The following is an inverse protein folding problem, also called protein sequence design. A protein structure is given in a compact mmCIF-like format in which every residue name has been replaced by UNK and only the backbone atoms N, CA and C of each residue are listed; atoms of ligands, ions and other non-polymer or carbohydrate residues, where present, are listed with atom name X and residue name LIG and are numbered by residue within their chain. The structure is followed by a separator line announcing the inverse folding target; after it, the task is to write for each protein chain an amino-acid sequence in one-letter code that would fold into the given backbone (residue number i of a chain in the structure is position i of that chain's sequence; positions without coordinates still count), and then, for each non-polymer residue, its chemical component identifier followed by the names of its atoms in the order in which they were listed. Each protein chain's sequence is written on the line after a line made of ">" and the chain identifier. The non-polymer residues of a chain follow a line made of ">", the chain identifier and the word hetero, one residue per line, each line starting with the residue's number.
data_IF_291977167314
#
_entry.id   IF_291977167314
#
_cell.length_a   1.000
_cell.length_b   1.000
_cell.length_c   1.000
_cell.angle_alpha   90.00
_cell.angle_beta   90.00
_cell.angle_gamma   90.00
#
_symmetry.space_group_name_H-M   'P 1'
#
loop_
_entity.id
_entity.type
_entity.pdbx_description
1 polymer ?
#
# COMPACT_ATOMS: atom_id res chain seq x y z
N UNK A 1 24.51 -24.10 -36.91
CA UNK A 1 23.84 -22.71 -35.87
C UNK A 1 25.37 -22.74 -35.09
N UNK A 2 26.01 -21.78 -35.07
CA UNK A 2 27.14 -21.85 -34.18
C UNK A 2 26.98 -21.67 -33.26
N UNK A 3 27.91 -21.83 -31.87
CA UNK A 3 27.88 -21.60 -30.69
C UNK A 3 27.60 -20.20 -30.55
N UNK A 4 28.50 -19.38 -30.94
CA UNK A 4 27.68 -17.72 -30.88
C UNK A 4 26.51 -17.24 -31.38
N UNK A 5 25.61 -17.86 -32.21
CA UNK A 5 24.70 -18.11 -32.67
C UNK A 5 23.71 -18.21 -31.44
N UNK A 6 23.67 -19.08 -31.20
CA UNK A 6 23.21 -20.10 -29.70
C UNK A 6 23.03 -18.93 -28.57
N UNK A 7 24.21 -18.41 -28.56
CA UNK A 7 24.88 -17.68 -27.07
C UNK A 7 23.91 -16.14 -26.64
N UNK A 8 23.95 -15.58 -28.10
CA UNK A 8 23.37 -14.51 -28.98
C UNK A 8 21.73 -14.45 -28.22
N UNK A 9 21.04 -15.67 -29.21
CA UNK A 9 19.52 -15.93 -28.88
C UNK A 9 19.06 -15.85 -27.53
N UNK A 10 20.18 -16.79 -26.58
CA UNK A 10 19.52 -17.12 -25.87
C UNK A 10 19.39 -15.61 -24.73
N UNK A 11 20.88 -14.87 -25.06
CA UNK A 11 21.02 -13.69 -24.18
C UNK A 11 19.66 -13.00 -24.47
N UNK A 12 19.34 -12.46 -26.04
CA UNK A 12 17.69 -11.68 -26.30
C UNK A 12 16.51 -12.27 -25.75
N UNK A 13 16.69 -13.63 -25.52
CA UNK A 13 15.77 -14.32 -24.82
C UNK A 13 15.42 -13.93 -23.87
N UNK A 14 16.64 -13.86 -22.76
CA UNK A 14 16.71 -13.78 -21.34
C UNK A 14 16.53 -12.11 -20.98
N UNK A 15 17.02 -11.22 -21.73
CA UNK A 15 16.80 -9.46 -22.05
C UNK A 15 15.16 -9.54 -21.81
N UNK A 16 14.39 -10.10 -23.53
CA UNK A 16 13.17 -9.44 -23.73
C UNK A 16 12.30 -10.42 -22.41
N UNK A 17 12.45 -11.64 -21.79
CA UNK A 17 11.71 -11.90 -20.39
C UNK A 17 12.01 -11.21 -18.68
N UNK A 18 13.44 -10.40 -19.00
CA UNK A 18 13.37 -9.84 -18.32
C UNK A 18 12.67 -8.21 -17.81
N UNK A 19 12.71 -7.80 -19.45
CA UNK A 19 11.72 -6.38 -19.86
C UNK A 19 10.61 -7.11 -19.82
N UNK A 20 9.86 -8.08 -20.05
CA UNK A 20 8.52 -8.39 -19.74
C UNK A 20 8.21 -8.23 -18.60
N UNK A 21 8.79 -8.82 -17.60
CA UNK A 21 9.00 -9.05 -15.73
C UNK A 21 8.39 -7.83 -15.55
N UNK A 22 9.80 -6.53 -15.67
CA UNK A 22 9.85 -5.11 -15.41
C UNK A 22 8.81 -4.28 -15.72
N UNK A 23 8.42 -4.68 -17.03
CA UNK A 23 6.98 -4.18 -17.85
C UNK A 23 5.95 -4.61 -16.92
N UNK A 24 5.73 -5.81 -16.24
CA UNK A 24 4.18 -6.17 -15.54
C UNK A 24 3.99 -5.33 -14.37
N UNK A 25 5.12 -5.79 -13.76
CA UNK A 25 5.78 -5.16 -12.19
C UNK A 25 5.08 -3.52 -12.65
N UNK A 26 5.65 -2.56 -13.39
CA UNK A 26 5.30 -1.44 -13.17
C UNK A 26 3.35 -1.14 -13.59
N UNK A 27 3.17 -2.19 -14.59
CA UNK A 27 1.89 -2.07 -14.83
C UNK A 27 0.64 -2.43 -13.43
N UNK A 28 1.47 -3.22 -13.03
CA UNK A 28 0.32 -4.09 -11.90
C UNK A 28 0.74 -2.86 -10.57
N UNK A 29 1.60 -2.21 -10.85
CA UNK A 29 1.62 -1.42 -9.33
C UNK A 29 1.60 0.43 -9.83
N UNK A 30 1.05 0.35 -10.94
CA UNK A 30 0.39 1.70 -11.46
C UNK A 30 -1.25 1.39 -11.15
N UNK A 31 -1.93 0.44 -12.22
CA UNK A 31 -3.06 -0.26 -12.02
C UNK A 31 -3.96 -0.10 -10.52
N UNK A 32 -2.70 -0.47 -9.99
CA UNK A 32 -3.41 -0.78 -8.01
C UNK A 32 -2.85 0.16 -6.74
N UNK A 33 -1.99 0.71 -7.25
CA UNK A 33 -1.95 2.08 -6.58
C UNK A 33 -2.98 2.84 -5.81
N UNK A 34 -3.17 2.78 -4.65
CA UNK A 34 -4.24 3.48 -4.64
C UNK A 34 -4.14 5.27 -4.28
N UNK A 35 -2.57 5.62 -4.18
CA UNK A 35 -2.37 6.88 -4.20
C UNK A 35 -2.53 7.46 -5.14
N UNK A 36 -3.14 6.90 -6.35
CA UNK A 36 -3.41 7.31 -7.99
C UNK A 36 -4.72 7.87 -7.60
N UNK A 37 -5.49 7.39 -7.22
CA UNK A 37 -6.77 7.17 -7.18
C UNK A 37 -7.88 7.59 -5.94
N UNK A 38 -6.97 7.57 -4.82
CA UNK A 38 -7.76 7.97 -3.76
C UNK A 38 -8.43 9.23 -3.18
N UNK A 39 -9.33 9.71 -2.77
CA UNK A 39 -9.91 10.70 -2.69
C UNK A 39 -8.95 12.03 -1.31
N UNK A 40 -8.67 13.11 -1.65
CA UNK A 40 -8.19 13.34 -1.13
C UNK A 40 -8.15 13.69 0.68
N UNK A 41 -9.56 13.28 1.09
CA UNK A 41 -9.74 12.80 2.79
C UNK A 41 -10.68 11.85 3.00
N UNK A 42 -9.70 10.68 1.88
CA UNK A 42 -11.00 9.54 2.35
C UNK A 42 -9.17 8.73 3.55
N UNK A 43 -9.66 7.88 4.48
CA UNK A 43 -8.72 7.14 5.48
C UNK A 43 -8.80 6.21 5.04
N UNK A 44 -7.64 5.17 4.28
CA UNK A 44 -8.05 3.56 4.23
C UNK A 44 -6.85 2.54 5.30
N UNK A 45 -7.55 1.94 6.55
CA UNK A 45 -6.39 1.29 6.96
C UNK A 45 -6.39 -0.14 6.00
N UNK A 46 -4.60 -0.62 6.13
CA UNK A 46 -4.55 -1.67 5.81
C UNK A 46 -4.48 -2.73 6.58
N UNK A 47 -4.94 -3.71 7.03
CA UNK A 47 -4.92 -4.14 8.91
C UNK A 47 -4.64 -5.41 8.12
N UNK A 48 -4.54 -6.76 9.91
CA UNK A 48 -4.72 -7.90 9.55
C UNK A 48 -5.46 -8.33 10.76
N UNK A 49 -6.19 -9.68 11.05
CA UNK A 49 -6.84 -10.13 12.27
C UNK A 49 -6.08 -9.89 13.26
N UNK A 50 -4.62 -10.69 13.48
CA UNK A 50 -3.52 -10.48 14.19
C UNK A 50 -3.11 -9.32 14.73
N UNK A 51 -3.60 -8.07 13.91
CA UNK A 51 -2.81 -6.94 13.86
C UNK A 51 -3.31 -6.06 15.28
N UNK A 52 -2.38 -6.28 16.38
CA UNK A 52 -3.11 -5.55 17.53
C UNK A 52 -2.38 -4.16 17.74
N UNK A 53 -1.82 -3.28 16.75
CA UNK A 53 -1.53 -2.09 16.39
C UNK A 53 -2.62 -1.55 15.72
N UNK A 54 -3.20 -2.19 14.86
CA UNK A 54 -4.06 -2.10 13.87
C UNK A 54 -5.51 -1.87 14.67
N UNK A 55 -5.50 -2.78 15.55
CA UNK A 55 -6.51 -2.57 16.44
C UNK A 55 -6.84 -1.22 17.37
N UNK A 56 -5.55 -0.88 17.62
CA UNK A 56 -5.60 0.41 18.44
C UNK A 56 -6.05 1.49 17.10
N UNK A 57 -5.22 1.52 16.37
CA UNK A 57 -5.43 2.71 15.32
C UNK A 57 -7.21 2.90 14.65
N UNK A 58 -8.04 1.50 14.58
CA UNK A 58 -9.16 1.37 14.24
C UNK A 58 -9.80 1.91 15.71
N UNK A 59 -9.16 1.37 17.05
CA UNK A 59 -10.33 2.25 18.30
C UNK A 59 -10.03 3.83 17.97
N UNK A 60 -8.75 4.08 17.88
CA UNK A 60 -8.87 5.83 17.95
C UNK A 60 -9.54 6.37 16.97
N UNK A 61 -9.55 5.75 15.50
CA UNK A 61 -10.16 6.67 14.52
C UNK A 61 -11.89 6.61 14.52
N UNK A 62 -12.23 5.27 14.97
CA UNK A 62 -13.92 5.55 15.41
C UNK A 62 -14.02 6.00 16.68
N UNK A 63 -13.33 6.27 18.02
CA UNK A 63 -13.71 7.59 18.50
C UNK A 63 -13.36 8.87 18.79
N UNK A 64 -13.15 9.21 17.41
CA UNK A 64 -12.49 10.82 17.03
C UNK A 64 -13.49 10.83 15.34
N UNK A 65 -14.76 9.80 14.96
CA UNK A 65 -15.43 9.79 13.96
C UNK A 65 -14.60 10.23 12.50
N UNK A 66 -13.56 9.80 12.66
CA UNK A 66 -13.10 9.91 11.50
C UNK A 66 -13.71 8.12 10.97
N UNK A 67 -14.18 9.28 9.31
CA UNK A 67 -14.97 8.06 8.64
C UNK A 67 -13.49 7.32 7.47
N UNK A 68 -13.53 6.27 8.13
CA UNK A 68 -12.37 5.46 7.49
C UNK A 68 -12.55 4.04 6.89
N UNK A 69 -12.12 3.30 5.83
CA UNK A 69 -12.27 1.88 5.37
C UNK A 69 -11.19 1.31 5.94
N UNK A 70 -11.30 0.05 6.38
CA UNK A 70 -10.37 -1.17 6.74
C UNK A 70 -10.38 -2.11 5.72
N UNK A 71 -9.78 -2.70 5.39
CA UNK A 71 -9.02 -3.53 3.89
C UNK A 71 -8.16 -4.63 4.92
N UNK A 72 -8.36 -6.03 4.79
CA UNK A 72 -7.71 -7.08 5.01
C UNK A 72 -6.87 -7.42 4.36
N UNK A 73 -5.15 -7.11 4.50
CA UNK A 73 -4.71 -7.97 3.32
C UNK A 73 -4.54 -9.08 3.16
N UNK A 74 -5.24 -9.95 4.27
CA UNK A 74 -5.12 -11.36 4.24
C UNK A 74 -6.47 -12.02 3.58
N UNK A 75 -7.73 -11.12 3.47
CA UNK A 75 -8.54 -12.01 3.29
C UNK A 75 -9.50 -11.31 1.87
N UNK A 76 -8.45 -10.17 1.88
CA UNK A 76 -8.93 -9.47 0.85
C UNK A 76 -8.00 -9.47 -0.94
N UNK A 77 -7.71 -10.07 -1.76
CA UNK A 77 -7.18 -10.28 -3.43
C UNK A 77 -6.74 -8.71 -3.79
N UNK A 78 -7.58 -8.21 -3.36
CA UNK A 78 -7.64 -6.69 -3.91
C UNK A 78 -7.14 -5.66 -2.70
N UNK A 79 -6.97 -5.81 -1.33
CA UNK A 79 -6.49 -5.28 -0.34
C UNK A 79 -4.83 -5.66 -0.64
N UNK A 80 -4.47 -7.03 -0.36
CA UNK A 80 -3.24 -7.51 -0.73
C UNK A 80 -2.83 -6.80 -1.73
N UNK A 81 -3.52 -6.34 -3.19
CA UNK A 81 -2.82 -5.76 -4.43
C UNK A 81 -2.36 -4.57 -4.15
N UNK A 82 -3.22 -3.99 -3.79
CA UNK A 82 -3.06 -2.62 -3.53
C UNK A 82 -2.19 -2.30 -1.81
N UNK A 83 -2.13 -3.03 -1.06
CA UNK A 83 -1.30 -3.44 0.18
C UNK A 83 0.71 -3.55 -0.96
N UNK A 84 0.59 -4.48 -1.59
CA UNK A 84 1.89 -4.75 -2.74
C UNK A 84 2.07 -3.63 -3.23
N UNK A 85 1.37 -2.83 -4.01
CA UNK A 85 1.54 -1.81 -4.59
C UNK A 85 2.10 -0.96 -4.13
N UNK A 86 1.71 -0.29 -2.50
CA UNK A 86 2.25 0.85 -1.84
C UNK A 86 3.44 0.12 -1.45
N UNK A 87 3.95 -0.88 -1.96
CA UNK A 87 5.69 -1.22 -1.77
C UNK A 87 5.76 -1.42 -0.13
N UNK A 88 4.67 -1.48 1.29
CA UNK A 88 5.02 -1.86 2.44
C UNK A 88 5.48 -3.21 2.39
N UNK A 89 5.76 -3.58 3.95
CA UNK A 89 5.87 -4.91 4.41
C UNK A 89 5.54 -5.57 5.36
N UNK A 90 4.02 -4.32 5.69
CA UNK A 90 3.32 -4.91 6.78
C UNK A 90 2.51 -4.05 7.35
N UNK A 91 1.87 -4.61 8.49
CA UNK A 91 0.42 -3.62 8.76
C UNK A 91 0.86 -3.19 9.92
N UNK A 92 0.41 -2.03 10.52
CA UNK A 92 -0.83 -1.55 9.90
C UNK A 92 -0.01 -0.73 8.84
N UNK A 93 -0.67 -0.55 7.95
CA UNK A 93 -0.67 0.53 6.85
C UNK A 93 -1.81 1.61 6.58
N UNK A 94 -1.77 3.27 6.86
CA UNK A 94 -2.76 3.91 6.90
C UNK A 94 -2.15 4.69 6.02
N UNK A 95 -3.49 4.62 4.84
CA UNK A 95 -3.49 5.81 3.79
C UNK A 95 -4.55 7.14 3.94
N UNK A 96 -4.03 8.29 3.79
CA UNK A 96 -4.88 9.65 4.19
C UNK A 96 -4.67 10.47 3.30
N UNK A 97 -6.00 10.54 2.63
CA UNK A 97 -5.33 11.21 0.86
C UNK A 97 -4.89 10.21 0.34
N UNK A 98 -3.83 10.62 -0.25
CA UNK A 98 -2.59 10.47 -0.92
C UNK A 98 -0.72 10.84 0.22
N UNK A 99 -1.34 10.62 1.07
CA UNK A 99 -0.21 10.26 2.34
C UNK A 99 0.07 8.70 2.80
N UNK A 100 0.87 8.58 2.79
CA UNK A 100 0.93 6.67 3.06
C UNK A 100 1.64 6.97 4.73
N UNK A 101 1.02 6.43 5.67
CA UNK A 101 1.66 6.08 6.97
C UNK A 101 1.56 4.62 7.55
N UNK A 102 3.12 4.11 7.65
CA UNK A 102 3.93 3.43 7.78
C UNK A 102 3.86 3.09 8.75
N UNK A 103 3.37 1.82 9.49
CA UNK A 103 3.21 1.06 10.94
C UNK A 103 2.35 2.57 11.90
N UNK A 104 2.69 1.93 12.89
CA UNK A 104 2.47 2.80 13.62
C UNK A 104 2.95 4.41 14.51
N UNK A 105 3.06 4.97 13.26
CA UNK A 105 3.70 6.48 14.08
C UNK A 105 2.34 7.51 14.02
N UNK A 106 2.35 7.25 15.59
CA UNK A 106 1.52 8.25 15.72
C UNK A 106 1.15 9.70 15.92
N UNK A 107 2.67 10.92 15.43
CA UNK A 107 2.85 11.55 15.38
C UNK A 107 2.02 12.05 13.72
N UNK A 108 2.73 10.95 12.75
CA UNK A 108 2.49 11.49 11.31
C UNK A 108 1.06 10.71 11.29
N UNK A 109 0.30 9.75 12.16
CA UNK A 109 -0.98 9.61 11.85
C UNK A 109 -1.77 10.90 11.99
N UNK A 110 -0.92 11.53 13.33
CA UNK A 110 -2.14 12.76 13.97
C UNK A 110 -2.04 13.93 12.22
N UNK A 111 -0.93 14.22 12.47
CA UNK A 111 -0.44 15.25 11.46
C UNK A 111 -1.20 15.14 10.05
N UNK A 112 -1.00 13.99 9.34
CA UNK A 112 -1.55 13.54 8.07
C UNK A 112 -3.62 13.81 8.40
N UNK A 113 -3.91 13.32 9.61
CA UNK A 113 -5.43 13.57 10.03
C UNK A 113 -5.76 14.85 9.88
N UNK A 114 -4.97 15.72 10.09
CA UNK A 114 -5.24 16.85 10.73
C UNK A 114 -5.14 17.66 9.53
N UNK A 115 -4.13 17.43 8.71
CA UNK A 115 -3.86 18.02 7.32
C UNK A 115 -5.47 17.57 6.41
N UNK A 116 -6.23 16.32 6.29
CA UNK A 116 -7.19 16.28 5.98
C UNK A 116 -8.63 16.34 6.61
N UNK A 117 -8.58 17.42 7.40
CA UNK A 117 -9.55 17.90 8.81
C UNK A 117 -9.95 17.25 9.45
N UNK A 118 -9.04 16.02 10.06
CA UNK A 118 -9.77 15.22 10.89
C UNK A 118 -8.72 15.59 12.51
N UNK A 119 -9.65 16.13 13.38
CA UNK A 119 -9.03 16.00 15.04
C UNK A 119 -8.79 14.99 15.93
N UNK A 120 -8.11 14.42 15.63
CA UNK A 120 -7.67 12.86 16.61
C UNK A 120 -6.72 13.50 18.09
N UNK A 121 -7.03 12.87 19.06
CA UNK A 121 -7.08 12.72 20.16
C UNK A 121 -6.52 11.69 21.35
N UNK A 122 -6.82 10.54 20.67
CA UNK A 122 -6.71 9.73 21.41
C UNK A 122 -5.13 8.63 21.96
N UNK A 123 -4.35 9.30 20.98
CA UNK A 123 -3.34 9.15 21.49
C UNK A 123 -2.28 9.96 21.99
N UNK A 124 -2.31 10.88 22.55
CA UNK A 124 -1.60 11.63 23.89
C UNK A 124 -1.26 10.96 24.84
#
# INVERSE_FOLDING_TARGET
>A
MSLQTRLRIALYALLALVGLILATDRLVVWRFNPLNSNPAKAVVLYSAEWCGLCAQIRTCLKASDVPFEERDVEKSMRASAEWWALRVRGVPATLVGAELVYGFNTQQLTSSLDSAGFAVNCWK
#
